data_IF_866693620221
#
_entry.id   IF_866693620221
#
_cell.length_a   1.000
_cell.length_b   1.000
_cell.length_c   1.000
_cell.angle_alpha   90.00
_cell.angle_beta   90.00
_cell.angle_gamma   90.00
#
_symmetry.space_group_name_H-M   'P 1'
#
loop_
_entity.id
_entity.type
_entity.pdbx_description
1 polymer ?
#
# COMPACT_ATOMS: atom_id res chain seq x y z
N UNK A 1 -7.17 -30.82 -3.79
CA UNK A 1 -7.36 -28.90 -3.76
C UNK A 1 -7.00 -28.35 -2.54
N UNK A 2 -6.33 -27.43 -3.70
CA UNK A 2 -5.28 -26.91 -2.85
C UNK A 2 -5.94 -25.73 -2.35
N UNK A 3 -5.30 -25.51 -0.86
CA UNK A 3 -5.66 -24.59 -0.32
C UNK A 3 -5.04 -23.07 -0.04
N UNK A 4 -5.20 -22.02 -1.61
CA UNK A 4 -5.16 -21.18 -1.76
C UNK A 4 -5.43 -19.80 -0.22
N UNK A 5 -3.84 -19.70 0.46
CA UNK A 5 -4.10 -19.32 1.54
C UNK A 5 -3.24 -17.43 1.45
N UNK A 6 -4.84 -17.17 0.73
CA UNK A 6 -4.87 -15.38 1.12
C UNK A 6 -3.95 -14.54 2.38
N UNK A 7 -2.97 -14.69 1.81
CA UNK A 7 -1.81 -14.17 2.72
C UNK A 7 -2.29 -12.57 2.63
N UNK A 8 -2.94 -12.07 4.24
CA UNK A 8 -2.95 -10.84 4.11
C UNK A 8 -1.32 -10.02 4.26
N UNK A 9 -1.29 -9.35 2.96
CA UNK A 9 -0.07 -8.43 2.81
C UNK A 9 -0.20 -7.39 4.03
N UNK A 10 1.35 -7.67 5.23
CA UNK A 10 2.16 -6.97 6.34
C UNK A 10 1.17 -6.73 7.74
N UNK A 11 0.59 -8.00 8.28
CA UNK A 11 0.25 -7.83 9.60
C UNK A 11 1.61 -7.23 10.44
N UNK A 12 2.34 -6.33 10.63
CA UNK A 12 3.38 -5.89 10.99
C UNK A 12 2.98 -4.89 11.93
N UNK A 13 3.09 -5.05 13.09
CA UNK A 13 2.43 -3.88 14.11
C UNK A 13 4.00 -3.68 15.13
N UNK A 14 3.70 -2.69 15.30
CA UNK A 14 4.94 -2.16 15.91
C UNK A 14 4.39 -1.26 17.04
N UNK A 15 5.15 -0.45 17.91
CA UNK A 15 4.99 0.20 18.82
C UNK A 15 6.13 1.42 19.58
N UNK A 16 5.91 2.12 19.54
CA UNK A 16 6.44 3.50 19.78
C UNK A 16 6.48 4.52 21.10
N UNK A 17 6.91 3.93 22.53
CA UNK A 17 5.80 4.76 23.61
C UNK A 17 4.54 4.53 23.47
N UNK A 18 3.90 5.52 23.73
CA UNK A 18 2.34 5.12 23.47
C UNK A 18 1.84 5.11 22.51
N UNK A 19 2.30 4.79 20.96
CA UNK A 19 1.41 4.69 19.98
C UNK A 19 2.17 3.63 19.12
N UNK A 20 1.12 2.93 18.98
CA UNK A 20 0.62 1.35 18.17
C UNK A 20 0.29 1.93 16.53
N UNK A 21 0.98 1.40 15.37
CA UNK A 21 0.98 1.54 14.72
C UNK A 21 1.07 0.25 13.72
N UNK A 22 0.28 -0.11 12.71
CA UNK A 22 -0.06 -1.31 11.86
C UNK A 22 0.21 -0.84 10.02
N UNK A 23 0.83 -1.57 9.43
CA UNK A 23 0.63 -1.27 8.04
C UNK A 23 -0.48 -2.25 7.65
N UNK A 24 -1.39 -1.32 6.50
CA UNK A 24 -2.15 -1.80 5.96
C UNK A 24 -2.40 -1.69 4.87
N UNK A 25 -2.44 -2.82 3.74
CA UNK A 25 -1.94 -2.37 2.28
C UNK A 25 -3.57 -2.04 1.68
N UNK A 26 -3.23 -1.17 0.78
CA UNK A 26 -4.32 -0.73 -0.18
C UNK A 26 -3.44 -1.94 -1.38
N UNK A 27 -2.95 -2.50 -1.67
CA UNK A 27 -2.15 -3.60 -2.37
C UNK A 27 -1.18 -3.29 -3.37
N UNK A 28 -0.78 -3.40 -4.49
CA UNK A 28 0.29 -3.07 -5.61
C UNK A 28 0.21 -2.10 -6.69
N UNK A 29 1.34 -2.03 -6.65
CA UNK A 29 1.21 -0.99 -7.93
C UNK A 29 2.65 -1.88 -9.01
N UNK A 30 2.08 -1.43 -10.21
CA UNK A 30 2.92 -1.42 -11.26
C UNK A 30 3.36 -0.26 -11.40
N UNK A 31 4.85 0.14 -11.53
CA UNK A 31 5.30 1.19 -12.26
C UNK A 31 7.10 1.45 -12.89
N UNK A 32 7.19 2.10 -14.16
CA UNK A 32 8.40 2.44 -14.71
C UNK A 32 9.32 2.32 -13.60
N UNK A 33 10.22 1.68 -13.73
CA UNK A 33 11.43 1.93 -12.68
C UNK A 33 12.53 3.09 -13.14
N UNK A 34 12.45 3.39 -14.24
CA UNK A 34 13.23 4.44 -14.83
C UNK A 34 12.91 5.52 -14.34
N UNK A 35 11.30 6.10 -14.24
CA UNK A 35 10.73 6.78 -13.41
C UNK A 35 10.55 6.58 -12.25
N UNK A 36 10.61 5.58 -11.42
CA UNK A 36 11.29 5.80 -9.97
C UNK A 36 12.54 6.14 -9.74
N UNK A 37 13.50 6.02 -10.24
CA UNK A 37 14.72 6.07 -10.17
C UNK A 37 15.35 7.47 -10.83
N UNK A 38 14.41 8.34 -11.62
CA UNK A 38 14.34 9.39 -12.26
C UNK A 38 15.84 9.39 -13.31
N UNK A 39 16.67 10.34 -13.34
CA UNK A 39 17.78 9.91 -14.11
C UNK A 39 19.23 9.61 -13.76
N UNK A 40 19.33 8.50 -12.87
CA UNK A 40 20.19 8.06 -12.06
C UNK A 40 19.99 6.93 -13.31
N UNK A 41 21.51 6.88 -13.93
CA UNK A 41 21.60 5.62 -14.61
C UNK A 41 21.13 4.22 -14.27
N UNK A 42 20.55 3.19 -15.36
CA UNK A 42 19.97 2.41 -14.64
C UNK A 42 21.16 1.11 -13.97
N UNK A 43 22.49 0.83 -14.55
CA UNK A 43 23.06 0.11 -14.18
C UNK A 43 23.55 0.57 -12.59
N UNK A 44 23.41 1.76 -12.48
CA UNK A 44 23.29 2.17 -11.02
C UNK A 44 22.46 1.77 -10.08
N UNK A 45 21.34 1.12 -10.05
CA UNK A 45 19.65 1.01 -9.71
C UNK A 45 19.37 -0.41 -9.63
N UNK A 46 19.55 -0.71 -10.89
CA UNK A 46 18.84 -2.14 -11.19
C UNK A 46 19.22 -3.55 -10.43
N UNK A 47 20.16 -3.04 -9.60
CA UNK A 47 20.45 -4.65 -8.86
C UNK A 47 20.13 -4.50 -7.35
N UNK A 48 19.25 -3.28 -6.95
CA UNK A 48 19.16 -2.93 -6.24
C UNK A 48 17.53 -2.54 -5.72
N UNK A 49 17.12 -2.15 -7.43
CA UNK A 49 15.10 -2.26 -7.47
C UNK A 49 14.69 -3.81 -7.11
N UNK A 50 15.36 -4.83 -6.51
CA UNK A 50 14.56 -6.15 -7.17
C UNK A 50 14.01 -6.37 -8.34
N UNK A 51 13.27 -7.31 -8.97
CA UNK A 51 13.28 -8.34 -10.01
C UNK A 51 12.13 -7.53 -10.68
N UNK A 52 12.44 -7.25 -11.84
CA UNK A 52 11.48 -6.29 -13.20
C UNK A 52 11.10 -7.48 -14.00
N UNK A 53 10.02 -6.58 -14.50
CA UNK A 53 9.09 -7.31 -15.19
C UNK A 53 9.38 -7.03 -16.68
N UNK A 54 9.14 -7.90 -17.81
CA UNK A 54 9.51 -7.70 -19.47
C UNK A 54 8.83 -6.46 -19.86
N UNK A 55 8.11 -5.66 -19.27
CA UNK A 55 8.26 -3.90 -19.40
C UNK A 55 8.82 -3.01 -18.82
N UNK A 56 9.85 -3.22 -18.11
CA UNK A 56 11.18 -2.86 -17.10
C UNK A 56 10.27 -2.40 -16.04
N UNK A 57 9.30 -2.63 -15.62
CA UNK A 57 8.27 -2.15 -14.39
C UNK A 57 9.10 -2.52 -13.07
N UNK A 58 8.46 -2.43 -11.83
CA UNK A 58 8.76 -2.51 -10.91
C UNK A 58 7.61 -2.72 -10.15
N UNK A 59 7.25 -3.50 -9.09
CA UNK A 59 5.98 -3.84 -7.89
C UNK A 59 6.57 -2.98 -6.75
N UNK A 60 5.52 -1.84 -6.69
CA UNK A 60 5.35 -0.92 -5.48
C UNK A 60 4.24 -1.30 -4.44
N UNK A 61 4.21 -1.56 -3.22
CA UNK A 61 3.40 -1.78 -2.24
C UNK A 61 2.71 -0.42 -2.14
N UNK A 62 1.21 -0.15 -1.94
CA UNK A 62 0.31 1.00 -1.48
C UNK A 62 0.18 0.83 -0.21
N UNK A 63 1.26 1.35 0.71
CA UNK A 63 0.95 1.14 2.16
C UNK A 63 0.34 1.52 2.60
N UNK A 64 -0.31 1.96 3.37
CA UNK A 64 -0.90 2.66 4.66
C UNK A 64 -0.59 2.78 5.65
N UNK A 65 -0.70 3.98 6.93
CA UNK A 65 -0.55 3.54 8.26
C UNK A 65 -1.84 3.45 9.13
N UNK A 66 -2.15 2.25 9.70
CA UNK A 66 -2.97 2.54 11.16
C UNK A 66 -2.29 2.82 11.87
N UNK A 67 -2.95 3.82 12.82
CA UNK A 67 -2.22 4.53 14.05
C UNK A 67 -3.25 4.13 15.74
N UNK A 68 -2.90 4.11 16.54
CA UNK A 68 -3.74 3.97 17.75
C UNK A 68 -2.81 4.98 18.81
N UNK A 69 -2.93 6.28 19.29
CA UNK A 69 -2.59 6.98 20.00
C UNK A 69 -3.85 7.93 20.79
N UNK A 70 -3.39 7.80 21.92
CA UNK A 70 -4.70 8.80 22.81
C UNK A 70 -5.90 9.05 22.69
N UNK A 71 -6.31 7.76 22.76
CA UNK A 71 -7.28 7.41 22.40
C UNK A 71 -8.08 7.42 20.93
N UNK A 72 -7.28 7.64 19.79
CA UNK A 72 -7.68 8.83 18.10
C UNK A 72 -7.06 6.89 17.67
N UNK A 73 -7.53 6.75 16.69
CA UNK A 73 -7.70 6.01 15.39
C UNK A 73 -6.99 6.91 14.36
N UNK A 74 -6.05 6.93 13.62
CA UNK A 74 -5.43 7.79 12.86
C UNK A 74 -5.12 7.28 11.24
N UNK A 75 -5.20 6.90 10.47
CA UNK A 75 -5.35 6.87 9.33
C UNK A 75 -3.86 7.49 8.22
N UNK A 76 -2.81 7.26 8.03
CA UNK A 76 -1.88 7.79 7.45
C UNK A 76 -2.18 7.31 6.06
N UNK A 77 -2.32 8.16 4.96
CA UNK A 77 -2.65 7.58 3.63
C UNK A 77 -3.95 6.87 3.26
N UNK A 78 -4.44 7.59 2.07
CA UNK A 78 -5.85 6.87 1.31
C UNK A 78 -6.22 5.91 0.35
N UNK A 79 -4.46 5.61 0.18
CA UNK A 79 -4.66 4.34 -1.02
C UNK A 79 -4.99 5.02 -2.28
N UNK A 80 -5.56 4.20 -3.23
CA UNK A 80 -5.73 4.29 -4.41
C UNK A 80 -7.65 4.38 -4.76
N UNK A 81 -7.68 3.76 -3.96
CA UNK A 81 -9.39 3.19 -3.38
C UNK A 81 -10.08 2.33 -4.82
N UNK A 82 -11.16 2.30 -4.82
CA UNK A 82 -12.41 1.34 -5.33
C UNK A 82 -13.07 1.99 -6.54
N UNK A 83 -13.36 3.33 -6.66
CA UNK A 83 -14.33 3.54 -7.92
C UNK A 83 -14.27 2.91 -8.94
N UNK A 84 -15.40 2.25 -9.08
CA UNK A 84 -16.06 1.91 -10.56
C UNK A 84 -15.23 2.69 -11.63
N UNK A 85 -13.90 2.51 -12.72
CA UNK A 85 -13.76 3.28 -14.00
C UNK A 85 -12.23 3.53 -13.90
N UNK A 86 -11.47 3.83 -12.32
CA UNK A 86 -10.39 4.45 -11.84
C UNK A 86 -9.03 3.27 -12.26
N UNK A 87 -9.82 1.82 -12.81
CA UNK A 87 -8.64 1.10 -12.68
C UNK A 87 -8.40 0.51 -13.93
N UNK A 88 -7.26 0.36 -14.42
CA UNK A 88 -6.76 -0.16 -15.09
C UNK A 88 -7.05 -1.73 -15.39
N UNK A 89 -8.25 -2.23 -16.09
CA UNK A 89 -8.73 -3.63 -15.90
C UNK A 89 -7.21 -4.32 -16.66
N UNK A 90 -6.42 -3.92 -17.65
CA UNK A 90 -4.84 -5.27 -17.90
C UNK A 90 -4.19 -5.31 -17.12
N UNK A 91 -3.91 -4.26 -15.59
CA UNK A 91 -2.98 -4.49 -15.05
C UNK A 91 -3.70 -5.68 -13.54
N UNK A 92 -2.48 -6.40 -13.81
CA UNK A 92 -2.65 -7.83 -12.96
C UNK A 92 -2.68 -6.99 -11.61
N UNK A 93 -1.83 -5.70 -10.87
CA UNK A 93 -2.04 -5.56 -10.05
C UNK A 93 -3.32 -5.62 -8.99
N UNK A 94 -3.31 -5.56 -7.79
CA UNK A 94 -4.54 -5.83 -6.74
C UNK A 94 -4.67 -4.41 -6.06
N UNK A 95 -4.90 -3.76 -6.71
CA UNK A 95 -4.92 -2.29 -5.65
C UNK A 95 -6.46 -2.07 -5.34
N UNK A 96 -6.25 -1.04 -4.57
CA UNK A 96 -7.98 -0.78 -3.75
C UNK A 96 -8.49 -1.88 -3.01
N UNK A 97 -7.42 -2.13 -2.16
CA UNK A 97 -8.27 -3.08 -1.39
C UNK A 97 -7.85 -2.55 0.35
N UNK A 98 -7.50 -1.50 0.32
CA UNK A 98 -7.66 -0.91 2.11
C UNK A 98 -9.16 -1.40 3.16
N UNK A 99 -9.83 -1.22 2.47
CA UNK A 99 -11.35 -1.30 3.12
C UNK A 99 -10.99 -2.84 3.60
N UNK A 100 -11.04 -3.64 2.77
CA UNK A 100 -11.08 -5.31 3.05
C UNK A 100 -9.76 -5.42 4.24
N UNK A 101 -8.36 -4.57 4.00
CA UNK A 101 -7.10 -4.89 5.05
C UNK A 101 -7.66 -4.28 5.96
N UNK A 102 -8.33 -3.23 6.34
CA UNK A 102 -9.22 -2.29 7.54
C UNK A 102 -9.87 -3.59 8.31
N UNK A 103 -10.87 -3.56 7.41
CA UNK A 103 -11.93 -4.77 7.78
C UNK A 103 -10.60 -6.19 8.65
N UNK A 104 -9.89 -6.68 7.83
CA UNK A 104 -9.03 -7.59 8.38
C UNK A 104 -8.38 -7.39 9.65
N UNK A 105 -7.85 -5.78 10.00
CA UNK A 105 -7.58 -5.98 11.34
C UNK A 105 -8.49 -5.16 12.32
N UNK A 106 -9.72 -5.46 12.33
CA UNK A 106 -10.94 -5.35 12.92
C UNK A 106 -11.54 -3.61 12.98
N UNK A 107 -11.08 -2.84 12.01
CA UNK A 107 -11.71 -1.60 11.74
C UNK A 107 -12.57 -1.12 10.82
N UNK A 108 -13.18 -0.34 11.34
CA UNK A 108 -13.91 -0.22 10.27
C UNK A 108 -14.09 1.25 10.04
N UNK A 109 -14.33 1.87 8.32
CA UNK A 109 -14.01 3.17 8.40
C UNK A 109 -14.48 4.03 9.42
N UNK A 110 -15.31 4.19 9.96
CA UNK A 110 -16.60 4.80 10.50
C UNK A 110 -15.58 4.84 11.92
N UNK A 111 -14.67 3.94 12.24
CA UNK A 111 -13.92 4.18 13.44
C UNK A 111 -12.81 5.18 13.48
N UNK A 112 -12.41 5.34 12.06
CA UNK A 112 -10.90 6.39 12.40
C UNK A 112 -11.45 7.48 12.12
N UNK A 113 -10.83 8.28 13.02
CA UNK A 113 -11.13 9.59 13.46
C UNK A 113 -10.63 10.63 12.75
N UNK A 114 -8.90 10.52 12.20
CA UNK A 114 -8.41 11.35 11.72
C UNK A 114 -7.87 10.70 10.28
N UNK A 115 -7.94 11.20 9.05
CA UNK A 115 -6.59 11.09 8.26
C UNK A 115 -6.24 11.78 7.24
N UNK A 116 -4.76 11.46 7.06
CA UNK A 116 -3.51 12.51 7.15
C UNK A 116 -2.77 11.58 5.80
N UNK A 117 -2.95 12.63 4.68
CA UNK A 117 -2.28 12.64 3.39
C UNK A 117 -1.16 12.95 3.24
N UNK A 118 0.16 12.81 3.09
CA UNK A 118 1.58 12.62 3.00
C UNK A 118 1.19 13.76 2.08
N UNK A 119 0.77 13.93 0.97
CA UNK A 119 0.50 14.22 -0.52
C UNK A 119 -0.80 13.77 -0.91
N UNK A 120 -0.78 14.55 -1.90
CA UNK A 120 -2.24 14.43 -2.78
C UNK A 120 -2.25 13.64 -4.23
N UNK A 121 -0.68 12.76 -4.50
CA UNK A 121 -0.96 12.27 -5.53
C UNK A 121 -2.21 11.01 -5.58
N UNK A 122 -2.55 10.21 -6.68
CA UNK A 122 -3.56 9.04 -6.63
C UNK A 122 -3.71 8.24 -6.01
N UNK A 123 -2.00 8.05 -5.45
CA UNK A 123 -1.96 6.67 -4.71
C UNK A 123 -1.93 6.37 -3.39
#
# INVERSE_FOLDING_TARGET
MSEVAMAIPSGARYRVGGVEFAVVSDGDYFYDAGAVFGVVPRVMWERQSGPLDKQYRLTLGLNCLLLRSRGKTILIESGVGGKPGDRDASSPASEGTLLTSLAAVGVQPADIDIVVNTHLHAD
#
